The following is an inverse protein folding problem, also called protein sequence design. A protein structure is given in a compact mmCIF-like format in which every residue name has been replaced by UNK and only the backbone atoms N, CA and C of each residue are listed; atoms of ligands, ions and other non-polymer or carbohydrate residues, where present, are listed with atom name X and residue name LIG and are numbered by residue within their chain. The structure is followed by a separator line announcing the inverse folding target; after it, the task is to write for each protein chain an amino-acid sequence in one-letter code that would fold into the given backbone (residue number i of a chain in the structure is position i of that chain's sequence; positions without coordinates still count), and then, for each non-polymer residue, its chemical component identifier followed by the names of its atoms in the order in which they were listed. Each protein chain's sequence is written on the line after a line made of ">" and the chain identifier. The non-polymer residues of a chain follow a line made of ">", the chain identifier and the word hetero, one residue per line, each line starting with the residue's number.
data_IF_361962692672
#
_entry.id   IF_361962692672
#
_cell.length_a   1.000
_cell.length_b   1.000
_cell.length_c   1.000
_cell.angle_alpha   90.00
_cell.angle_beta   90.00
_cell.angle_gamma   90.00
#
_symmetry.space_group_name_H-M   'P 1'
#
loop_
_entity.id
_entity.type
_entity.pdbx_description
1 polymer ?
#
# COMPACT_ATOMS: atom_id res chain seq x y z
N UNK A 1 -14.41 -72.31 -5.42
CA UNK A 1 -14.98 -73.20 -4.56
C UNK A 1 -14.72 -73.28 -3.22
N UNK A 2 -14.70 -72.36 -2.16
CA UNK A 2 -16.29 -72.26 -1.80
C UNK A 2 -16.72 -73.32 -0.95
N UNK A 3 -16.49 -72.04 0.61
CA UNK A 3 -17.46 -72.68 1.47
C UNK A 3 -16.59 -71.91 3.01
N UNK A 4 -17.22 -71.52 3.92
CA UNK A 4 -18.27 -72.23 4.86
C UNK A 4 -19.81 -70.75 5.01
N UNK A 5 -20.86 -71.05 5.03
CA UNK A 5 -22.37 -70.64 5.24
C UNK A 5 -21.96 -70.21 6.33
N UNK A 6 -22.29 -68.91 7.19
CA UNK A 6 -23.38 -68.56 8.23
C UNK A 6 -23.53 -69.12 9.86
N UNK A 7 -23.09 -68.81 11.05
CA UNK A 7 -24.59 -67.75 11.60
C UNK A 7 -23.87 -67.96 13.22
N UNK A 8 -24.09 -67.01 13.98
CA UNK A 8 -24.29 -66.33 15.24
C UNK A 8 -23.29 -65.29 15.66
N UNK A 9 -23.94 -63.90 15.41
CA UNK A 9 -23.98 -62.71 16.53
C UNK A 9 -24.50 -61.45 16.12
N UNK A 10 -25.71 -61.75 16.21
CA UNK A 10 -26.74 -60.74 15.96
C UNK A 10 -27.01 -59.84 17.62
N UNK A 11 -26.58 -58.51 17.41
CA UNK A 11 -26.62 -57.91 18.70
C UNK A 11 -25.09 -57.52 19.49
N UNK A 12 -24.54 -56.12 19.02
CA UNK A 12 -23.82 -55.73 19.68
C UNK A 12 -22.59 -54.74 18.44
N UNK A 13 -23.20 -53.37 17.88
CA UNK A 13 -22.83 -52.61 17.27
C UNK A 13 -23.59 -51.70 16.58
N UNK A 14 -25.09 -51.39 17.36
CA UNK A 14 -25.80 -50.19 16.64
C UNK A 14 -25.61 -49.43 17.94
N UNK A 15 -25.34 -48.63 18.83
CA UNK A 15 -24.92 -47.46 19.29
C UNK A 15 -23.89 -46.72 19.66
N UNK A 16 -23.16 -46.39 18.21
CA UNK A 16 -22.34 -45.12 18.28
C UNK A 16 -21.98 -44.40 16.87
N UNK A 17 -23.58 -43.82 16.77
CA UNK A 17 -23.19 -43.01 15.61
C UNK A 17 -24.49 -41.93 15.42
N UNK A 18 -24.87 -41.17 16.72
CA UNK A 18 -25.30 -40.13 16.93
C UNK A 18 -24.49 -38.63 16.53
N UNK A 19 -24.36 -38.44 15.78
CA UNK A 19 -23.50 -36.86 15.14
C UNK A 19 -24.42 -36.15 15.23
N UNK A 20 -23.82 -34.61 16.22
CA UNK A 20 -25.08 -33.61 16.75
C UNK A 20 -25.03 -33.10 14.96
N UNK A 21 -26.72 -32.88 14.58
CA UNK A 21 -26.41 -31.69 13.78
C UNK A 21 -26.46 -30.17 13.95
N UNK A 22 -25.02 -29.94 13.74
CA UNK A 22 -24.48 -28.71 14.20
C UNK A 22 -25.86 -27.72 13.10
N UNK A 23 -26.11 -26.52 13.52
CA UNK A 23 -26.84 -25.74 12.50
C UNK A 23 -25.98 -24.80 11.69
N UNK A 24 -26.00 -24.54 10.19
CA UNK A 24 -25.17 -24.09 9.47
C UNK A 24 -25.83 -22.80 9.80
N UNK A 25 -25.12 -21.98 10.78
CA UNK A 25 -25.19 -20.78 10.39
C UNK A 25 -24.30 -20.17 9.68
N UNK A 26 -24.44 -19.16 9.26
CA UNK A 26 -24.19 -18.62 7.61
C UNK A 26 -23.20 -18.22 8.26
N UNK A 27 -21.78 -18.60 7.71
CA UNK A 27 -20.45 -17.51 7.93
C UNK A 27 -20.39 -16.66 6.48
N UNK A 28 -21.00 -15.44 7.28
CA UNK A 28 -20.58 -14.17 6.03
C UNK A 28 -19.23 -14.11 6.29
N UNK A 29 -18.22 -14.74 4.89
CA UNK A 29 -17.25 -14.32 4.52
C UNK A 29 -16.90 -13.22 4.83
N UNK A 30 -16.15 -12.25 5.17
CA UNK A 30 -16.19 -10.86 5.34
C UNK A 30 -14.39 -11.08 4.10
N UNK A 31 -14.81 -10.92 2.91
CA UNK A 31 -13.96 -10.78 1.89
C UNK A 31 -13.08 -9.71 2.48
N UNK A 32 -11.55 -9.99 2.82
CA UNK A 32 -10.79 -8.99 3.65
C UNK A 32 -10.07 -8.98 1.85
N UNK A 33 -10.35 -7.68 1.34
CA UNK A 33 -9.96 -7.12 0.28
C UNK A 33 -8.69 -6.36 0.48
N UNK A 34 -7.31 -6.92 0.54
CA UNK A 34 -6.10 -6.00 0.72
C UNK A 34 -6.29 -4.80 -0.74
N UNK A 35 -6.94 -3.69 -0.02
CA UNK A 35 -7.10 -2.35 -0.50
C UNK A 35 -5.60 -1.88 -0.61
N UNK A 36 -5.20 -0.92 -1.07
CA UNK A 36 -3.89 0.25 -1.12
C UNK A 36 -3.88 0.62 0.21
N UNK A 37 -2.31 0.94 0.72
CA UNK A 37 -2.47 1.79 1.82
C UNK A 37 -2.54 3.56 1.43
N UNK A 38 -3.46 4.04 2.32
CA UNK A 38 -3.60 5.19 2.46
C UNK A 38 -2.70 5.99 3.20
N UNK A 39 -1.95 7.40 2.55
CA UNK A 39 -0.84 7.98 2.71
C UNK A 39 -1.80 9.25 3.17
N UNK A 40 -1.24 9.55 4.72
CA UNK A 40 -1.79 11.25 5.40
C UNK A 40 -0.25 11.93 4.81
N UNK A 41 -0.42 12.97 4.73
CA UNK A 41 0.46 14.53 4.82
C UNK A 41 0.35 14.41 6.33
N UNK A 42 1.90 15.43 6.19
CA UNK A 42 2.58 15.34 7.36
C UNK A 42 1.77 16.34 8.57
N UNK A 43 0.86 17.30 7.91
CA UNK A 43 -0.28 18.14 8.67
C UNK A 43 -1.25 17.36 9.02
N UNK A 44 -1.83 16.46 8.54
CA UNK A 44 -2.97 15.49 8.75
C UNK A 44 -2.97 14.66 9.86
N UNK A 45 -0.97 13.85 9.69
CA UNK A 45 -0.66 12.67 10.35
C UNK A 45 -0.59 13.49 11.89
N UNK A 46 0.08 15.06 11.63
CA UNK A 46 -0.17 15.76 12.83
C UNK A 46 -1.11 15.94 13.57
N UNK A 47 -2.42 16.74 13.07
CA UNK A 47 -3.60 16.97 13.97
C UNK A 47 -4.45 15.75 14.13
N UNK A 48 -3.61 14.54 13.78
CA UNK A 48 -4.42 13.79 13.81
C UNK A 48 -3.99 12.99 15.58
N UNK A 49 -2.61 13.27 15.29
CA UNK A 49 -1.63 12.90 17.05
C UNK A 49 -2.01 13.90 17.94
N UNK A 50 -1.70 15.21 17.44
CA UNK A 50 -2.77 16.52 18.01
C UNK A 50 -4.04 15.97 18.98
N UNK A 51 -4.50 16.24 18.42
CA UNK A 51 -6.71 15.64 18.29
C UNK A 51 -6.54 14.95 19.42
N UNK A 52 -5.70 13.56 19.83
CA UNK A 52 -5.25 12.36 20.27
C UNK A 52 -4.70 12.79 21.51
N UNK A 53 -4.20 13.85 22.23
CA UNK A 53 -3.24 14.10 23.26
C UNK A 53 -1.77 13.94 22.82
N UNK A 54 -1.38 13.90 21.94
CA UNK A 54 0.03 13.62 21.19
C UNK A 54 0.85 14.72 21.25
N UNK A 55 1.86 14.94 21.77
CA UNK A 55 2.32 16.61 21.44
C UNK A 55 3.27 16.16 20.04
N UNK A 56 3.16 17.65 19.66
CA UNK A 56 3.86 17.69 18.08
C UNK A 56 3.67 19.46 18.10
N UNK A 57 4.37 19.42 17.01
CA UNK A 57 5.05 21.37 17.03
C UNK A 57 3.61 21.96 16.91
N UNK A 58 3.43 23.23 17.48
CA UNK A 58 2.35 24.25 16.76
C UNK A 58 2.18 24.67 15.32
N UNK A 59 1.10 24.08 14.50
CA UNK A 59 0.97 24.66 13.00
C UNK A 59 -0.24 25.27 12.49
N UNK A 60 -0.48 25.70 11.47
CA UNK A 60 -1.23 25.88 10.55
C UNK A 60 -0.68 25.86 9.23
N UNK A 61 -2.21 25.46 8.73
CA UNK A 61 -2.08 25.04 6.95
C UNK A 61 -2.67 26.28 6.15
N UNK A 62 -2.04 26.36 5.24
CA UNK A 62 -2.21 27.37 3.91
C UNK A 62 -2.29 26.63 2.93
N UNK A 63 -3.44 27.72 2.27
CA UNK A 63 -3.73 27.09 0.61
C UNK A 63 -3.29 28.32 -0.44
N UNK A 64 -2.69 29.71 0.32
CA UNK A 64 -2.48 30.49 -0.28
C UNK A 64 -1.39 31.36 0.25
N UNK A 65 -0.23 32.18 -0.05
CA UNK A 65 0.74 32.74 0.22
C UNK A 65 0.21 34.22 1.47
N UNK A 66 -0.63 35.04 1.23
CA UNK A 66 -1.62 35.55 2.12
C UNK A 66 -1.79 34.91 3.51
N UNK A 67 -2.93 33.34 3.28
CA UNK A 67 -3.04 32.42 4.51
C UNK A 67 -1.38 32.01 5.33
N UNK A 68 -0.62 32.07 4.64
CA UNK A 68 1.09 31.07 4.96
C UNK A 68 1.51 32.78 5.86
N UNK A 69 1.34 33.67 5.50
CA UNK A 69 1.60 34.64 5.97
C UNK A 69 0.81 35.34 7.22
N UNK A 70 -0.72 35.40 7.46
CA UNK A 70 -1.07 35.18 8.58
C UNK A 70 -1.37 34.55 9.41
N UNK A 71 -1.16 33.02 9.04
CA UNK A 71 -0.69 31.56 10.12
C UNK A 71 0.08 32.16 10.63
N UNK A 72 1.57 32.59 10.14
CA UNK A 72 2.97 32.70 10.85
C UNK A 72 2.70 34.01 11.62
N UNK A 73 1.84 35.12 11.82
CA UNK A 73 1.65 35.94 12.57
C UNK A 73 0.96 35.80 13.99
N UNK A 74 0.13 34.49 13.45
CA UNK A 74 -0.49 33.83 14.72
C UNK A 74 -0.25 33.15 15.40
N UNK A 75 0.67 32.07 15.19
CA UNK A 75 1.81 31.65 15.45
C UNK A 75 2.65 32.22 16.88
N UNK A 76 3.02 33.56 16.14
CA UNK A 76 3.98 34.17 17.31
C UNK A 76 4.94 33.48 17.78
N UNK A 77 5.63 33.10 17.17
CA UNK A 77 7.04 32.20 17.40
C UNK A 77 8.10 32.92 17.21
N UNK A 78 9.25 32.36 18.09
CA UNK A 78 10.21 33.02 17.62
C UNK A 78 11.70 32.67 16.36
N UNK A 79 10.53 31.44 15.53
CA UNK A 79 10.93 31.09 14.75
C UNK A 79 10.17 30.20 14.37
N UNK A 80 10.15 30.05 12.81
CA UNK A 80 9.08 29.57 11.95
C UNK A 80 9.57 28.66 10.57
N UNK A 81 8.67 27.40 10.80
CA UNK A 81 9.29 26.75 9.92
C UNK A 81 8.27 26.55 8.89
N UNK A 82 8.86 26.49 7.40
CA UNK A 82 7.96 26.90 6.10
C UNK A 82 8.15 25.39 5.64
N UNK A 83 6.84 24.77 5.46
CA UNK A 83 6.93 22.90 5.18
C UNK A 83 5.74 22.94 3.78
N UNK A 84 6.64 22.48 2.90
CA UNK A 84 5.58 21.71 1.19
C UNK A 84 4.88 20.74 1.73
N UNK A 85 3.42 20.40 1.66
CA UNK A 85 2.85 19.44 1.85
C UNK A 85 2.96 18.45 0.47
N UNK A 86 3.84 17.42 0.36
CA UNK A 86 3.94 16.30 -0.54
C UNK A 86 4.27 15.27 0.26
N UNK A 87 3.52 14.32 -0.13
CA UNK A 87 4.02 12.68 0.16
C UNK A 87 4.65 12.57 0.34
N UNK A 88 5.81 12.62 -0.76
CA UNK A 88 7.50 12.00 -1.02
C UNK A 88 8.20 12.96 0.21
N UNK A 89 9.06 12.22 0.50
CA UNK A 89 10.18 12.46 1.65
C UNK A 89 11.14 13.16 0.91
N UNK A 90 12.27 13.77 1.42
CA UNK A 90 13.37 14.32 0.99
C UNK A 90 13.11 15.97 0.59
N UNK A 91 12.15 16.58 1.05
CA UNK A 91 11.48 17.79 0.56
C UNK A 91 12.58 18.77 0.87
N UNK A 92 13.30 18.99 1.78
CA UNK A 92 14.34 19.78 2.31
C UNK A 92 15.73 20.26 0.89
N UNK A 93 16.19 18.47 0.28
CA UNK A 93 16.59 19.04 -0.53
C UNK A 93 16.09 19.10 -1.72
N UNK A 94 14.81 19.23 -2.02
CA UNK A 94 14.06 19.65 -3.02
C UNK A 94 14.18 20.18 -4.08
N UNK A 95 13.57 20.87 -5.38
CA UNK A 95 14.06 21.87 -6.23
C UNK A 95 12.72 22.11 -6.90
N UNK A 96 11.96 23.40 -6.63
CA UNK A 96 10.80 24.01 -7.16
C UNK A 96 11.28 24.26 -8.56
N UNK A 97 9.62 23.93 -9.47
CA UNK A 97 9.62 24.91 -10.84
C UNK A 97 9.61 26.02 -10.65
N UNK A 98 9.48 26.93 -9.84
CA UNK A 98 9.62 28.71 -9.35
C UNK A 98 10.89 29.30 -9.51
N UNK A 99 12.20 27.84 -9.26
CA UNK A 99 13.47 28.60 -9.18
C UNK A 99 13.47 28.45 -7.60
N UNK A 100 12.80 27.81 -6.50
CA UNK A 100 13.47 27.58 -4.92
C UNK A 100 14.11 26.68 -4.79
N UNK A 101 15.14 26.36 -4.07
CA UNK A 101 15.82 25.74 -3.45
C UNK A 101 15.32 25.12 -2.36
N UNK A 102 15.08 23.80 -1.71
CA UNK A 102 14.21 23.37 -0.29
C UNK A 102 12.50 23.44 -0.46
N UNK A 103 12.20 22.27 0.23
CA UNK A 103 10.93 22.39 0.63
C UNK A 103 10.43 22.66 1.59
N UNK A 104 11.64 23.17 2.67
CA UNK A 104 11.46 23.27 4.20
C UNK A 104 12.86 24.49 4.51
N UNK A 105 11.88 25.51 4.83
CA UNK A 105 12.89 26.80 5.03
C UNK A 105 12.29 27.45 6.95
N UNK A 106 13.45 27.34 7.54
CA UNK A 106 13.55 28.24 8.70
C UNK A 106 13.45 29.82 8.70
N UNK A 107 12.72 30.72 9.10
CA UNK A 107 12.78 32.14 9.52
C UNK A 107 12.05 32.64 10.65
N UNK A 108 12.76 34.07 10.94
CA UNK A 108 12.29 34.35 12.09
C UNK A 108 11.07 35.91 11.74
N UNK A 109 11.20 35.82 10.59
CA UNK A 109 10.32 36.92 9.99
C UNK A 109 8.77 36.29 9.23
N UNK A 110 7.67 36.48 9.84
CA UNK A 110 6.52 36.22 9.16
C UNK A 110 6.48 36.87 7.70
N UNK A 111 6.91 37.86 7.36
CA UNK A 111 7.06 38.60 6.30
C UNK A 111 7.77 37.36 4.84
N UNK A 112 8.54 36.81 5.34
CA UNK A 112 9.39 35.84 4.62
C UNK A 112 8.77 35.18 3.99
N UNK A 113 7.36 34.55 4.87
CA UNK A 113 7.13 32.97 4.75
C UNK A 113 6.13 33.45 3.79
N UNK A 114 5.12 34.85 3.96
CA UNK A 114 4.63 34.70 3.07
C UNK A 114 5.08 35.20 1.34
N UNK A 115 6.44 35.18 1.33
CA UNK A 115 7.25 35.31 0.22
C UNK A 115 7.41 34.23 -0.44
N UNK A 116 7.92 33.39 0.29
CA UNK A 116 8.57 32.07 0.33
C UNK A 116 7.45 31.21 -0.27
N UNK A 117 6.14 31.08 0.20
CA UNK A 117 4.71 30.82 0.50
C UNK A 117 4.39 30.78 -1.49
N UNK A 118 4.31 32.13 -1.84
CA UNK A 118 4.09 32.47 -3.26
C UNK A 118 5.01 31.63 -3.92
N UNK A 119 6.28 31.22 -3.66
CA UNK A 119 7.28 30.39 -4.75
C UNK A 119 7.36 28.90 -4.64
N UNK A 120 5.94 28.60 -3.69
CA UNK A 120 5.91 27.13 -3.13
C UNK A 120 4.54 26.65 -3.72
N UNK A 121 3.57 27.65 -3.36
CA UNK A 121 1.91 27.13 -3.64
C UNK A 121 1.83 27.03 -5.28
N UNK A 122 0.94 25.97 -5.71
CA UNK A 122 0.94 26.45 -7.05
C UNK A 122 2.12 25.62 -8.14
N UNK A 123 2.94 25.58 -8.02
CA UNK A 123 4.31 24.97 -8.31
C UNK A 123 4.83 23.68 -7.44
N UNK A 124 5.77 22.84 -9.40
CA UNK A 124 6.02 21.67 -8.67
C UNK A 124 7.05 21.31 -7.54
N UNK A 125 7.63 20.70 -6.91
CA UNK A 125 8.59 20.29 -6.24
C UNK A 125 9.11 18.72 -6.49
N UNK A 126 10.14 18.84 -7.03
CA UNK A 126 10.98 17.84 -7.33
C UNK A 126 12.03 17.33 -6.09
N UNK A 127 11.58 15.91 -5.76
CA UNK A 127 12.63 15.52 -4.66
C UNK A 127 13.72 14.25 -5.43
N UNK A 128 14.37 13.43 -4.35
CA UNK A 128 14.58 12.52 -5.14
C UNK A 128 13.83 10.97 -5.10
N UNK A 129 12.56 11.51 -4.24
CA UNK A 129 11.49 10.11 -4.50
C UNK A 129 10.63 10.76 -5.20
N UNK A 130 10.70 11.63 -5.86
CA UNK A 130 9.30 12.33 -6.66
C UNK A 130 9.62 11.76 -8.76
N UNK A 131 8.94 11.89 -9.10
CA UNK A 131 8.95 11.57 -10.76
C UNK A 131 10.31 13.13 -10.56
N UNK A 132 10.42 13.32 -12.06
CA UNK A 132 10.89 14.03 -12.67
C UNK A 132 10.08 15.28 -12.64
N UNK A 133 9.59 15.69 -13.04
CA UNK A 133 8.30 16.69 -12.99
C UNK A 133 7.79 17.34 -11.90
N UNK A 134 8.15 16.62 -10.92
CA UNK A 134 8.06 16.96 -9.01
C UNK A 134 6.47 16.87 -9.19
N UNK A 135 6.38 17.17 -7.87
CA UNK A 135 4.35 16.86 -7.31
C UNK A 135 3.86 18.35 -7.06
N UNK A 136 2.95 18.61 -7.53
CA UNK A 136 2.14 19.83 -7.11
C UNK A 136 1.81 20.19 -6.09
N UNK A 137 2.30 21.76 -5.02
CA UNK A 137 2.48 21.90 -4.35
C UNK A 137 1.21 22.82 -3.77
N UNK A 138 0.17 22.25 -3.48
CA UNK A 138 -1.04 22.74 -3.30
C UNK A 138 -1.47 23.41 -1.65
N UNK A 139 -1.00 22.62 -0.62
CA UNK A 139 -0.67 23.69 0.36
C UNK A 139 0.82 23.36 1.24
N UNK A 140 0.82 24.39 1.96
CA UNK A 140 2.24 24.08 3.12
C UNK A 140 1.80 24.32 4.12
N UNK A 141 3.00 23.57 4.99
CA UNK A 141 2.50 23.77 6.46
C UNK A 141 3.30 25.02 7.15
N UNK A 142 2.99 25.90 7.92
CA UNK A 142 3.33 27.13 8.97
C UNK A 142 3.49 26.53 10.02
N UNK A 143 4.44 26.12 10.68
CA UNK A 143 4.50 25.85 12.11
C UNK A 143 5.85 26.22 13.25
N UNK A 144 5.79 26.07 14.53
CA UNK A 144 7.34 26.86 15.38
C UNK A 144 8.50 25.64 14.61
N UNK A 145 9.48 26.51 14.99
CA UNK A 145 10.63 25.65 14.83
C UNK A 145 11.07 25.87 15.85
N UNK A 146 10.85 24.13 16.50
CA UNK A 146 11.50 23.65 17.88
C UNK A 146 13.07 23.52 17.79
N UNK A 147 13.66 23.75 18.72
CA UNK A 147 14.87 23.18 18.94
C UNK A 147 15.03 22.21 19.17
N UNK A 148 16.06 21.14 18.94
CA UNK A 148 15.94 19.55 19.21
C UNK A 148 17.37 19.37 19.55
N UNK A 149 17.00 19.11 21.21
CA UNK A 149 18.56 18.80 21.71
C UNK A 149 18.72 17.22 21.62
N UNK A 150 17.71 16.37 21.24
CA UNK A 150 18.25 15.11 20.97
C UNK A 150 17.20 14.14 20.26
N UNK A 151 17.55 13.72 19.27
CA UNK A 151 16.96 13.17 18.61
C UNK A 151 17.05 11.43 18.55
N UNK A 152 15.36 10.61 18.68
CA UNK A 152 15.31 9.35 18.67
C UNK A 152 14.42 8.50 17.74
N UNK A 153 14.09 7.66 17.44
CA UNK A 153 13.58 6.79 16.61
C UNK A 153 12.62 5.83 17.10
N UNK A 154 10.82 6.12 17.18
CA UNK A 154 9.89 5.16 17.39
C UNK A 154 8.82 4.84 16.53
N UNK A 155 8.87 3.89 16.44
CA UNK A 155 7.50 3.19 15.70
C UNK A 155 6.65 2.18 16.46
N UNK A 156 5.49 2.20 16.21
CA UNK A 156 4.75 0.85 16.39
C UNK A 156 3.82 -0.04 15.00
N UNK A 157 3.88 -0.85 15.39
CA UNK A 157 3.77 -1.45 13.56
C UNK A 157 2.83 -3.09 14.12
N UNK A 158 2.29 -3.30 13.64
CA UNK A 158 2.15 -5.05 13.56
C UNK A 158 2.87 -5.70 13.56
N UNK A 159 3.41 -6.72 14.08
CA UNK A 159 4.93 -7.89 13.80
C UNK A 159 4.19 -9.19 13.42
N UNK A 160 4.91 -9.93 12.46
CA UNK A 160 3.77 -11.47 12.16
C UNK A 160 4.40 -12.15 12.62
N UNK A 161 5.90 -12.00 12.84
CA UNK A 161 6.43 -13.02 14.14
C UNK A 161 5.96 -13.05 15.79
N UNK A 162 5.42 -11.49 16.42
CA UNK A 162 4.91 -11.52 17.89
C UNK A 162 3.09 -11.84 17.46
N UNK A 163 3.07 -11.82 16.17
CA UNK A 163 1.63 -12.01 16.28
C UNK A 163 1.02 -11.04 16.93
N UNK A 164 1.29 -9.78 16.51
CA UNK A 164 0.59 -8.49 17.63
C UNK A 164 1.23 -7.16 17.61
N UNK A 165 0.88 -6.06 18.06
CA UNK A 165 1.83 -4.76 17.90
C UNK A 165 3.02 -4.94 18.20
N UNK A 166 3.98 -4.60 17.74
CA UNK A 166 5.09 -4.08 18.52
C UNK A 166 5.61 -2.51 18.83
N UNK A 167 6.94 -2.58 19.68
CA UNK A 167 7.29 -1.15 19.62
C UNK A 167 8.47 -1.20 19.43
N UNK A 168 9.00 -0.19 18.33
CA UNK A 168 10.18 -0.07 17.70
C UNK A 168 10.39 0.69 17.86
N UNK A 169 11.96 1.05 19.00
CA UNK A 169 12.60 2.64 19.36
C UNK A 169 14.45 2.11 18.81
N UNK A 170 15.00 2.87 18.66
CA UNK A 170 16.04 3.31 18.89
C UNK A 170 16.82 4.86 19.28
N UNK A 171 17.89 4.96 20.27
CA UNK A 171 18.40 6.37 20.37
C UNK A 171 18.93 7.29 19.20
N UNK A 172 19.31 6.32 18.39
CA UNK A 172 19.57 6.95 17.02
C UNK A 172 18.37 7.76 16.45
N UNK A 173 18.15 8.95 16.28
CA UNK A 173 16.96 9.01 15.37
C UNK A 173 17.48 10.19 14.32
N UNK A 174 16.60 10.78 13.24
CA UNK A 174 16.91 11.39 12.72
C UNK A 174 17.73 10.74 10.93
N UNK A 175 18.16 9.76 11.44
CA UNK A 175 18.73 8.69 10.43
C UNK A 175 17.19 7.90 9.50
N UNK A 176 17.74 6.61 8.88
CA UNK A 176 17.15 5.58 7.70
C UNK A 176 16.88 4.63 9.33
N UNK A 177 16.12 3.97 9.65
CA UNK A 177 16.07 3.05 10.68
C UNK A 177 16.52 1.66 9.98
N UNK A 178 16.47 1.32 9.11
CA UNK A 178 16.76 0.65 8.41
C UNK A 178 18.46 0.52 7.92
N UNK A 179 19.33 1.15 7.84
CA UNK A 179 20.40 1.81 8.08
C UNK A 179 21.05 1.35 9.41
N UNK A 180 20.31 2.07 10.62
CA UNK A 180 20.69 1.39 11.66
C UNK A 180 20.70 0.08 11.88
N UNK A 181 19.59 -0.42 11.65
CA UNK A 181 19.39 -1.92 11.40
C UNK A 181 20.32 -2.64 11.35
N UNK A 182 21.43 -2.52 10.01
CA UNK A 182 22.09 -2.47 9.00
C UNK A 182 23.52 -2.23 9.87
N UNK A 183 24.01 -1.30 10.70
CA UNK A 183 25.33 -0.74 10.76
C UNK A 183 25.22 -1.11 12.33
N UNK A 184 23.97 -0.77 12.94
CA UNK A 184 23.97 -0.72 14.47
C UNK A 184 22.71 -1.91 15.11
N UNK A 185 22.36 -3.11 14.89
CA UNK A 185 21.72 -3.47 15.28
C UNK A 185 21.19 -3.73 17.01
N UNK A 186 22.42 -3.60 17.42
CA UNK A 186 21.94 -3.21 19.31
C UNK A 186 21.64 -2.28 19.98
N UNK A 187 21.45 -1.05 18.43
CA UNK A 187 20.90 0.17 19.21
C UNK A 187 19.10 -0.03 19.00
N UNK A 188 18.58 -1.10 18.29
CA UNK A 188 17.30 -1.52 17.62
C UNK A 188 16.71 -2.07 19.21
N UNK A 189 16.14 -1.20 19.69
CA UNK A 189 15.06 -1.86 21.25
C UNK A 189 13.52 -2.48 20.37
N UNK A 190 13.00 -3.47 20.86
CA UNK A 190 11.57 -4.16 20.21
C UNK A 190 11.18 -4.21 21.78
N UNK A 191 9.74 -4.10 21.51
CA UNK A 191 9.03 -4.80 22.79
C UNK A 191 7.51 -5.07 21.91
N UNK A 192 7.21 -6.40 21.99
CA UNK A 192 5.98 -7.04 21.78
C UNK A 192 4.77 -7.10 22.66
N UNK A 193 3.90 -6.39 22.11
CA UNK A 193 2.83 -6.41 23.06
C UNK A 193 1.48 -7.62 22.69
N UNK A 194 0.95 -7.71 23.40
CA UNK A 194 -0.83 -8.70 23.26
C UNK A 194 -1.91 -7.86 23.16
N UNK A 195 -2.04 -6.60 23.74
CA UNK A 195 -3.38 -6.42 22.96
C UNK A 195 -3.18 -4.62 24.08
N UNK A 196 -2.32 -4.47 25.22
CA UNK A 196 -2.49 -3.35 26.05
C UNK A 196 -0.53 -3.31 25.91
N UNK A 197 -0.42 -1.98 26.15
CA UNK A 197 0.54 -1.25 26.68
C UNK A 197 0.99 -1.04 28.30
N UNK A 198 1.77 -2.22 28.95
CA UNK A 198 1.61 -1.55 30.42
C UNK A 198 2.54 -0.06 30.73
N UNK A 199 2.89 0.39 31.45
CA UNK A 199 3.50 1.23 31.72
C UNK A 199 4.81 0.84 32.17
N UNK A 200 5.26 0.21 32.56
CA UNK A 200 6.30 -0.67 33.16
C UNK A 200 7.48 -0.97 31.02
N UNK A 201 6.57 -1.22 30.27
CA UNK A 201 7.46 -1.32 28.95
C UNK A 201 7.07 -0.56 28.77
N UNK A 202 6.49 0.81 28.84
CA UNK A 202 6.38 2.23 28.03
C UNK A 202 8.15 3.06 28.61
N UNK A 203 8.03 2.91 30.38
CA UNK A 203 9.31 3.08 30.90
C UNK A 203 10.41 2.77 30.33
N UNK A 204 10.55 1.47 30.38
CA UNK A 204 11.71 0.46 29.68
C UNK A 204 11.92 0.95 28.37
N UNK A 205 10.89 1.30 27.41
CA UNK A 205 11.18 2.15 25.75
C UNK A 205 11.79 3.26 26.23
N UNK A 206 11.18 4.31 27.03
CA UNK A 206 11.68 5.83 26.69
C UNK A 206 13.37 5.46 27.51
N UNK A 207 13.45 4.47 28.80
CA UNK A 207 14.88 4.69 29.31
C UNK A 207 15.49 3.75 28.17
N UNK A 208 15.21 3.15 27.22
CA UNK A 208 16.23 2.35 25.82
C UNK A 208 16.62 3.72 25.18
N UNK A 209 15.52 4.57 24.92
CA UNK A 209 15.62 5.32 24.13
C UNK A 209 16.60 6.86 24.42
N UNK A 210 17.19 6.37 25.79
CA UNK A 210 18.00 7.31 26.49
C UNK A 210 17.33 8.73 27.43
N UNK A 211 16.00 8.63 27.47
CA UNK A 211 15.37 9.68 28.01
C UNK A 211 15.95 9.77 29.68
N UNK A 212 15.56 10.40 30.83
CA UNK A 212 15.92 10.44 31.45
C UNK A 212 15.18 11.29 32.83
N UNK A 213 15.42 11.28 33.86
CA UNK A 213 14.76 12.22 34.79
C UNK A 213 12.88 12.16 34.63
N UNK A 214 12.50 13.30 34.47
CA UNK A 214 11.39 13.84 34.51
C UNK A 214 10.80 13.41 32.97
N UNK A 215 12.05 13.69 31.64
CA UNK A 215 11.54 13.36 30.17
C UNK A 215 10.95 11.93 30.39
N UNK A 216 11.71 11.20 30.75
CA UNK A 216 11.42 9.41 30.78
C UNK A 216 10.13 9.48 31.14
N UNK A 217 9.75 10.21 32.08
CA UNK A 217 8.05 9.75 32.45
C UNK A 217 6.92 10.59 31.28
N UNK A 218 7.73 11.80 31.03
CA UNK A 218 7.35 12.21 29.77
C UNK A 218 6.54 11.56 28.27
N UNK A 219 8.15 10.73 27.86
CA UNK A 219 7.97 10.33 26.80
C UNK A 219 7.58 8.53 26.61
N UNK A 220 7.41 8.39 28.47
CA UNK A 220 6.47 6.99 28.33
C UNK A 220 4.83 6.83 28.02
N UNK A 221 4.16 8.48 28.54
CA UNK A 221 3.13 8.83 28.56
C UNK A 221 3.02 9.44 26.89
N UNK A 222 3.93 9.93 26.34
CA UNK A 222 3.68 9.76 24.93
C UNK A 222 3.38 8.69 24.36
N UNK A 223 4.49 7.59 24.34
CA UNK A 223 4.57 6.33 24.22
C UNK A 223 3.65 5.74 23.85
N UNK A 224 2.42 5.71 25.31
CA UNK A 224 1.45 5.45 25.43
C UNK A 224 -0.02 5.88 24.63
N UNK A 225 0.10 7.62 24.68
CA UNK A 225 -0.49 8.27 23.73
C UNK A 225 -0.87 7.38 22.46
N UNK A 226 0.93 7.67 21.75
CA UNK A 226 1.20 6.85 20.39
C UNK A 226 0.15 5.49 20.34
N UNK A 227 0.45 4.48 20.86
CA UNK A 227 -0.05 2.97 21.21
C UNK A 227 -1.69 3.21 21.26
N UNK A 228 -1.92 3.91 21.79
CA UNK A 228 -3.74 4.00 22.08
C UNK A 228 -4.20 4.65 20.38
N UNK A 229 -3.42 5.61 19.68
CA UNK A 229 -3.58 6.10 18.51
C UNK A 229 -3.76 5.28 17.60
N UNK A 230 -2.76 4.65 17.52
CA UNK A 230 -2.22 3.62 16.79
C UNK A 230 -3.63 2.45 16.60
N UNK A 231 -3.77 1.92 17.70
CA UNK A 231 -5.11 1.16 17.67
C UNK A 231 -6.57 1.97 17.48
N UNK A 232 -6.31 3.28 18.05
CA UNK A 232 -7.90 3.52 17.34
C UNK A 232 -8.37 3.93 16.25
N UNK A 233 -7.25 4.30 15.25
CA UNK A 233 -7.18 4.75 14.10
C UNK A 233 -6.90 3.41 12.86
N UNK A 234 -6.66 2.31 13.32
CA UNK A 234 -6.79 1.19 12.87
C UNK A 234 -5.14 1.00 11.76
N UNK A 235 -4.30 1.84 12.10
CA UNK A 235 -2.92 1.68 11.85
C UNK A 235 -2.10 0.68 11.83
N UNK A 236 -1.62 0.42 10.70
CA UNK A 236 -0.75 -0.80 10.42
C UNK A 236 1.03 -0.04 10.63
N UNK A 237 1.33 0.96 10.96
CA UNK A 237 2.54 1.39 11.53
C UNK A 237 2.21 2.73 11.93
N UNK A 238 2.55 3.46 13.06
CA UNK A 238 3.00 4.35 13.30
C UNK A 238 4.54 4.68 13.57
N UNK A 239 4.72 6.03 13.02
CA UNK A 239 6.69 5.85 12.95
C UNK A 239 6.96 7.34 13.22
N UNK A 240 7.41 8.23 14.28
CA UNK A 240 8.16 9.56 14.93
C UNK A 240 9.51 9.21 14.37
N UNK A 241 9.88 10.01 13.64
CA UNK A 241 11.50 10.31 12.96
C UNK A 241 11.72 11.70 12.80
N UNK A 242 11.95 12.56 13.45
CA UNK A 242 12.76 12.29 15.10
C UNK A 242 11.25 12.29 16.12
N UNK A 243 11.39 11.28 17.52
CA UNK A 243 10.89 11.80 18.64
C UNK A 243 12.24 11.92 19.33
N UNK A 244 11.84 13.16 19.76
CA UNK A 244 12.47 14.09 20.71
C UNK A 244 12.41 14.86 21.70
N UNK A 245 13.45 15.42 22.41
CA UNK A 245 13.33 16.51 23.47
C UNK A 245 13.85 18.15 23.04
N UNK A 246 13.27 19.17 23.54
CA UNK A 246 13.67 20.20 23.32
C UNK A 246 14.15 20.97 24.84
N UNK A 247 15.13 21.74 24.09
CA UNK A 247 15.78 22.52 25.24
C UNK A 247 15.37 22.59 26.23
N UNK A 248 13.84 23.02 26.26
CA UNK A 248 12.89 23.33 27.62
C UNK A 248 12.46 22.17 28.10
N UNK A 249 12.76 20.96 27.93
CA UNK A 249 12.59 20.12 28.96
C UNK A 249 11.57 19.23 28.53
N UNK A 250 10.43 19.64 27.14
CA UNK A 250 9.96 18.99 26.63
C UNK A 250 10.05 17.90 25.44
N UNK A 251 9.57 16.79 25.63
CA UNK A 251 9.22 15.58 24.57
C UNK A 251 7.81 16.08 23.72
N UNK A 252 8.58 15.72 22.23
CA UNK A 252 7.48 16.02 21.08
C UNK A 252 7.79 15.27 20.15
N UNK A 253 6.85 14.98 18.95
CA UNK A 253 6.93 14.37 18.00
C UNK A 253 7.27 15.19 16.88
N UNK A 254 7.92 15.11 16.87
CA UNK A 254 8.56 16.19 15.49
C UNK A 254 7.92 16.17 14.32
N UNK A 255 8.22 15.06 13.86
CA UNK A 255 7.75 14.35 12.11
C UNK A 255 7.31 12.87 12.62
N UNK A 256 6.03 12.72 11.64
CA UNK A 256 5.62 11.39 11.57
C UNK A 256 4.94 10.82 10.49
N UNK A 257 4.90 9.70 10.38
CA UNK A 257 4.14 8.62 9.10
C UNK A 257 3.43 7.92 9.86
N UNK A 258 2.47 7.75 9.13
CA UNK A 258 0.91 6.82 9.50
C UNK A 258 0.61 6.32 8.36
N UNK A 259 0.77 4.86 8.29
CA UNK A 259 0.16 3.64 7.75
C UNK A 259 -1.02 3.61 8.45
N UNK A 260 -2.09 2.86 7.50
CA UNK A 260 -3.76 2.76 7.56
C UNK A 260 -4.19 1.03 7.31
N UNK A 261 -4.50 0.37 7.75
CA UNK A 261 -5.24 -1.11 7.60
C UNK A 261 -6.41 -0.22 6.28
N UNK A 262 -6.38 -0.59 5.04
CA UNK A 262 -7.22 -0.44 4.33
C UNK A 262 -9.16 -1.05 4.86
N UNK A 263 -8.57 -2.43 5.58
CA UNK A 263 -9.82 -3.35 5.29
C UNK A 263 -10.61 -2.44 6.50
N UNK A 264 -9.74 -1.67 7.25
CA UNK A 264 -10.67 -1.00 8.06
C UNK A 264 -11.66 0.22 7.69
N UNK A 265 -11.39 0.72 6.44
CA UNK A 265 -12.16 2.01 5.56
C UNK A 265 -13.78 1.86 6.16
N UNK A 266 -14.31 0.71 6.24
CA UNK A 266 -15.38 0.63 6.56
C UNK A 266 -16.09 1.79 7.69
N UNK A 267 -15.06 1.36 8.86
CA UNK A 267 -15.09 2.39 10.33
C UNK A 267 -14.52 3.40 10.44
N UNK A 268 -13.49 3.45 9.67
CA UNK A 268 -12.54 4.49 9.53
C UNK A 268 -13.20 5.84 8.54
N UNK A 269 -14.22 6.08 8.30
CA UNK A 269 -14.56 6.82 6.97
C UNK A 269 -14.03 8.80 6.78
N UNK A 270 -13.59 9.11 8.00
CA UNK A 270 -13.34 10.44 8.23
C UNK A 270 -12.20 10.41 8.20
N UNK A 271 -11.10 9.22 8.28
CA UNK A 271 -9.63 9.46 7.61
C UNK A 271 -9.29 9.10 6.45
N UNK A 272 -10.25 8.26 5.97
CA UNK A 272 -10.04 7.62 4.27
C UNK A 272 -10.69 9.01 3.72
N UNK A 273 -11.75 9.57 4.23
CA UNK A 273 -12.07 11.25 3.31
C UNK A 273 -11.01 12.06 3.07
N UNK A 274 -9.72 11.67 4.20
CA UNK A 274 -8.67 12.60 4.27
C UNK A 274 -7.42 12.51 2.93
N UNK A 275 -7.89 10.87 2.01
CA UNK A 275 -7.14 10.58 1.08
C UNK A 275 -6.83 11.13 0.12
N UNK A 276 -5.15 11.70 -0.26
CA UNK A 276 -4.94 12.52 -1.46
C UNK A 276 -4.47 12.29 -2.53
N UNK A 277 -5.66 11.67 -3.30
CA UNK A 277 -4.93 10.92 -4.30
C UNK A 277 -4.47 11.93 -5.53
N UNK A 278 -3.95 12.90 -5.27
CA UNK A 278 -3.36 13.86 -6.24
C UNK A 278 -1.78 13.10 -7.10
N UNK A 279 -1.18 12.84 -5.78
CA UNK A 279 0.18 12.33 -5.91
C UNK A 279 0.28 10.78 -6.60
N UNK A 280 -1.07 10.41 -7.01
CA UNK A 280 -0.97 8.67 -7.34
C UNK A 280 -1.48 8.93 -9.00
N UNK A 281 -0.63 7.46 -9.25
CA UNK A 281 -0.82 7.26 -10.49
C UNK A 281 -1.50 7.61 -11.13
N UNK A 282 -2.59 8.42 -12.32
CA UNK A 282 -3.47 8.99 -12.95
C UNK A 282 -4.49 6.77 -13.01
N UNK A 283 -3.56 5.87 -13.71
CA UNK A 283 -4.45 4.46 -14.24
C UNK A 283 -4.43 3.86 -12.60
N UNK A 284 -3.74 3.95 -11.80
CA UNK A 284 -4.18 3.26 -10.20
C UNK A 284 -5.44 3.99 -9.56
N UNK A 285 -5.11 4.79 -9.51
CA UNK A 285 -6.94 5.77 -9.38
C UNK A 285 -8.03 5.11 -9.92
N UNK A 286 -7.93 5.40 -11.41
CA UNK A 286 -9.21 4.62 -12.27
C UNK A 286 -9.01 3.26 -11.63
N UNK A 287 -7.75 2.55 -11.78
CA UNK A 287 -8.57 1.26 -11.46
C UNK A 287 -9.00 0.91 -10.12
N UNK A 288 -8.51 1.72 -9.07
CA UNK A 288 -9.51 1.70 -7.66
C UNK A 288 -10.97 2.42 -7.28
N UNK A 289 -11.32 2.42 -8.82
CA UNK A 289 -13.11 2.87 -8.59
C UNK A 289 -13.30 1.80 -9.16
N UNK A 290 -13.00 0.75 -9.44
CA UNK A 290 -13.44 -0.72 -10.04
C UNK A 290 -12.61 -1.88 -8.88
N UNK A 291 -12.56 -1.64 -7.95
CA UNK A 291 -12.08 -2.85 -6.93
C UNK A 291 -11.10 -3.26 -8.23
N UNK A 292 -9.93 -2.54 -8.77
CA UNK A 292 -8.70 -3.57 -9.51
C UNK A 292 -7.39 -3.12 -8.30
N UNK A 293 -6.91 -4.36 -8.48
CA UNK A 293 -5.46 -3.95 -8.17
C UNK A 293 -4.79 -3.62 -9.20
N UNK A 294 -4.26 -2.68 -9.63
CA UNK A 294 -3.00 -1.49 -10.32
C UNK A 294 -2.23 -1.62 -9.57
N UNK A 295 -0.99 -1.89 -9.99
CA UNK A 295 0.46 -1.14 -10.15
C UNK A 295 1.11 -0.88 -11.08
N UNK A 296 1.73 -0.02 -11.15
CA UNK A 296 2.34 0.46 -12.88
C UNK A 296 3.82 0.11 -12.45
N UNK A 297 4.49 -0.75 -13.54
CA UNK A 297 5.69 -0.84 -13.65
C UNK A 297 6.82 0.02 -14.94
N UNK A 298 7.97 -0.35 -14.99
CA UNK A 298 8.90 0.42 -15.47
C UNK A 298 9.07 -0.76 -16.58
N UNK A 299 8.15 -1.04 -17.69
CA UNK A 299 8.50 -2.16 -18.98
C UNK A 299 7.15 -2.03 -19.66
N UNK A 300 7.22 -2.97 -20.87
CA UNK A 300 6.37 -2.81 -22.16
C UNK A 300 5.64 -3.73 -22.43
N UNK A 301 5.39 -5.29 -21.65
CA UNK A 301 4.81 -6.28 -21.05
C UNK A 301 3.72 -6.19 -20.06
N UNK A 302 2.51 -5.74 -20.86
CA UNK A 302 1.46 -5.34 -19.95
C UNK A 302 0.70 -6.87 -19.30
N UNK A 303 0.76 -7.16 -18.10
CA UNK A 303 -0.06 -8.46 -17.29
C UNK A 303 -1.36 -7.98 -17.05
N UNK A 304 -2.19 -9.07 -17.21
CA UNK A 304 -3.34 -8.92 -17.10
C UNK A 304 -4.01 -10.62 -16.17
N UNK A 305 -4.08 -10.70 -15.23
CA UNK A 305 -4.36 -11.42 -14.87
C UNK A 305 -5.99 -11.62 -14.24
N UNK A 306 -6.89 -13.00 -14.76
CA UNK A 306 -8.10 -12.81 -14.63
C UNK A 306 -7.99 -13.97 -13.93
N UNK A 307 -9.04 -14.06 -12.89
CA UNK A 307 -9.20 -15.30 -11.97
C UNK A 307 -10.72 -15.56 -11.18
N UNK A 308 -11.23 -16.40 -11.74
CA UNK A 308 -12.92 -16.93 -11.42
C UNK A 308 -12.52 -17.65 -11.00
N UNK A 309 -12.15 -17.83 -9.13
CA UNK A 309 -12.09 -18.55 -7.63
C UNK A 309 -13.26 -18.13 -7.14
N UNK A 310 -14.31 -18.97 -6.32
CA UNK A 310 -14.86 -18.40 -5.56
C UNK A 310 -14.26 -18.59 -3.99
N UNK A 311 -12.94 -19.64 -4.50
CA UNK A 311 -12.37 -20.07 -2.95
C UNK A 311 -10.82 -19.81 -2.80
N UNK A 312 -10.87 -18.76 -2.40
CA UNK A 312 -9.86 -17.83 -1.62
C UNK A 312 -7.73 -17.97 -1.64
N UNK A 313 -7.81 -18.43 -2.62
CA UNK A 313 -6.38 -18.42 -3.13
C UNK A 313 -5.99 -17.88 -4.64
N UNK A 314 -5.13 -17.19 -4.92
CA UNK A 314 -4.51 -17.40 -6.60
C UNK A 314 -4.85 -16.47 -7.15
N UNK A 315 -5.24 -14.78 -6.58
CA UNK A 315 -4.85 -13.31 -7.42
C UNK A 315 -3.85 -12.86 -7.38
N UNK A 316 -3.70 -12.16 -6.69
CA UNK A 316 -2.16 -11.52 -6.77
C UNK A 316 -0.51 -12.54 -6.42
N UNK A 317 -1.14 -14.06 -6.25
CA UNK A 317 -0.02 -14.67 -5.79
C UNK A 317 0.66 -14.67 -7.48
N UNK A 318 -0.49 -15.47 -8.01
CA UNK A 318 -0.27 -15.84 -9.79
C UNK A 318 -0.17 -14.39 -10.74
N UNK A 319 -0.33 -13.25 -10.10
CA UNK A 319 -0.20 -11.96 -10.87
C UNK A 319 1.16 -11.61 -10.60
N UNK A 320 2.14 -11.94 -9.39
CA UNK A 320 3.27 -12.07 -9.14
C UNK A 320 4.20 -12.64 -9.61
N UNK A 321 3.58 -13.83 -9.63
CA UNK A 321 4.42 -15.01 -10.53
C UNK A 321 4.25 -14.58 -12.39
N UNK A 322 3.43 -14.31 -12.88
CA UNK A 322 3.59 -13.92 -14.27
C UNK A 322 4.35 -12.77 -14.71
N UNK A 323 4.67 -11.81 -13.81
CA UNK A 323 5.26 -10.55 -13.65
C UNK A 323 7.05 -11.22 -13.69
N UNK A 324 6.97 -11.94 -12.87
CA UNK A 324 8.44 -13.04 -12.71
C UNK A 324 8.84 -13.64 -14.13
N UNK A 325 7.62 -14.29 -14.19
CA UNK A 325 8.08 -15.15 -15.10
C UNK A 325 8.57 -14.37 -16.96
N UNK A 326 7.20 -13.83 -17.03
CA UNK A 326 7.91 -12.48 -18.04
C UNK A 326 9.45 -11.86 -17.97
N UNK A 327 9.78 -11.22 -16.96
CA UNK A 327 11.10 -11.27 -16.53
C UNK A 327 11.93 -11.70 -16.57
N UNK A 328 12.02 -13.69 -16.53
CA UNK A 328 12.95 -14.48 -16.18
C UNK A 328 12.93 -14.99 -17.74
N UNK A 329 12.50 -14.57 -18.46
CA UNK A 329 12.48 -15.09 -20.08
C UNK A 329 12.65 -13.27 -20.60
N UNK A 330 13.29 -12.31 -20.07
CA UNK A 330 14.02 -11.44 -21.23
C UNK A 330 12.83 -10.14 -21.12
N UNK A 331 11.64 -10.67 -20.85
CA UNK A 331 10.63 -9.30 -21.27
C UNK A 331 10.57 -8.57 -19.90
N UNK A 332 10.07 -7.68 -20.19
CA UNK A 332 9.99 -6.20 -18.77
C UNK A 332 8.39 -6.56 -18.14
N UNK A 333 7.99 -6.51 -17.09
CA UNK A 333 6.41 -6.42 -17.12
C UNK A 333 6.12 -4.86 -16.78
N UNK A 334 5.35 -4.21 -17.43
CA UNK A 334 4.67 -2.61 -17.90
C UNK A 334 3.62 -2.15 -16.17
N UNK A 335 3.04 -3.91 -15.73
CA UNK A 335 2.20 -3.46 -14.47
C UNK A 335 1.82 -4.82 -13.94
N UNK A 336 1.53 -4.54 -12.45
CA UNK A 336 0.87 -5.82 -12.03
C UNK A 336 -0.59 -5.63 -11.79
N UNK A 337 -1.87 -6.57 -12.21
CA UNK A 337 -2.81 -6.66 -11.98
C UNK A 337 -3.78 -7.24 -11.87
N UNK A 338 -4.34 -7.49 -10.74
CA UNK A 338 -5.16 -8.51 -10.08
C UNK A 338 -6.76 -8.31 -10.22
N UNK A 339 -7.34 -8.86 -10.65
CA UNK A 339 -8.56 -8.69 -10.30
C UNK A 339 -10.03 -9.75 -9.39
N UNK A 340 -8.33 -9.81 -8.41
CA UNK A 340 -9.37 -10.35 -7.51
C UNK A 340 -10.04 -11.88 -7.74
N UNK A 341 -10.77 -12.53 -6.76
CA UNK A 341 -11.77 -13.77 -7.01
C UNK A 341 -12.76 -13.28 -6.87
N UNK A 342 -13.87 -14.05 -8.68
CA UNK A 342 -15.22 -13.72 -8.56
C UNK A 342 -15.50 -12.55 -10.00
N UNK A 343 -14.33 -12.25 -10.60
CA UNK A 343 -14.16 -11.86 -11.70
C UNK A 343 -15.67 -11.33 -12.08
N UNK A 344 -15.63 -10.12 -12.68
CA UNK A 344 -17.00 -9.79 -13.81
C UNK A 344 -16.68 -9.02 -15.10
N UNK A 345 -17.61 -9.14 -15.96
CA UNK A 345 -17.36 -8.84 -17.07
C UNK A 345 -17.15 -7.38 -17.11
N UNK A 346 -17.48 -6.34 -16.50
CA UNK A 346 -17.70 -5.17 -16.46
C UNK A 346 -15.79 -4.98 -16.09
N UNK A 347 -15.37 -5.59 -15.04
CA UNK A 347 -13.86 -5.49 -14.61
C UNK A 347 -12.74 -5.80 -15.51
N UNK A 348 -13.21 -6.98 -16.10
CA UNK A 348 -12.04 -7.20 -17.72
C UNK A 348 -12.15 -6.31 -18.56
N UNK A 349 -13.41 -5.31 -19.10
CA UNK A 349 -13.74 -4.55 -19.84
C UNK A 349 -12.91 -3.11 -19.61
N UNK A 350 -12.60 -3.09 -18.27
CA UNK A 350 -12.27 -2.28 -17.50
C UNK A 350 -10.26 -2.20 -17.68
N UNK A 351 -9.85 -3.26 -17.07
CA UNK A 351 -9.01 -3.92 -17.34
C UNK A 351 -8.01 -3.34 -18.52
N UNK A 352 -8.95 -4.25 -19.48
CA UNK A 352 -8.44 -4.06 -21.14
C UNK A 352 -8.08 -2.64 -20.85
N UNK A 353 -8.77 -1.75 -20.74
CA UNK A 353 -9.15 -0.22 -20.85
C UNK A 353 -7.61 0.79 -20.55
N UNK A 354 -7.39 0.12 -19.13
CA UNK A 354 -6.69 0.65 -18.66
C UNK A 354 -5.06 -0.33 -19.10
N UNK A 355 -5.26 -1.07 -19.56
CA UNK A 355 -3.69 -1.40 -20.53
C UNK A 355 -3.66 -0.97 -21.79
N UNK A 356 -4.84 -0.65 -22.37
CA UNK A 356 -4.22 -0.55 -23.56
C UNK A 356 -4.53 1.69 -23.65
N UNK A 357 -4.57 2.17 -22.29
CA UNK A 357 -4.00 3.30 -22.41
C UNK A 357 -2.84 3.79 -22.14
N UNK A 358 -1.82 3.13 -21.76
CA UNK A 358 -0.43 3.39 -21.54
C UNK A 358 0.08 2.85 -22.32
N UNK A 359 0.58 4.29 -23.01
CA UNK A 359 1.52 4.38 -24.41
C UNK A 359 3.14 3.11 -23.78
N UNK A 360 3.36 2.79 -23.06
CA UNK A 360 4.65 1.70 -23.06
C UNK A 360 4.13 0.40 -23.32
N UNK A 361 3.07 -0.18 -23.15
CA UNK A 361 3.26 -1.39 -23.37
C UNK A 361 2.79 -2.07 -25.25
N UNK A 362 3.57 -2.66 -25.15
CA UNK A 362 3.62 -3.02 -27.00
C UNK A 362 2.90 -4.66 -26.49
N UNK A 363 3.15 -5.58 -25.54
CA UNK A 363 1.74 -6.52 -25.57
C UNK A 363 1.20 -6.64 -24.04
N UNK A 364 0.34 -7.55 -24.62
CA UNK A 364 -0.52 -7.83 -23.83
C UNK A 364 -0.72 -9.54 -22.90
N UNK A 365 -0.12 -9.95 -21.74
CA UNK A 365 -0.41 -10.79 -21.48
C UNK A 365 -1.34 -11.50 -20.39
N UNK A 366 -2.30 -12.17 -21.15
CA UNK A 366 -3.68 -12.31 -20.33
C UNK A 366 -3.36 -13.95 -19.83
N UNK A 367 -3.20 -14.06 -18.48
CA UNK A 367 -3.00 -15.15 -18.08
C UNK A 367 -4.22 -15.62 -17.23
N UNK A 368 -4.89 -16.74 -17.16
CA UNK A 368 -6.44 -17.44 -16.31
C UNK A 368 -5.77 -18.77 -15.74
N UNK A 369 -6.64 -18.93 -14.81
CA UNK A 369 -6.93 -20.24 -14.29
C UNK A 369 -8.35 -20.70 -13.94
N UNK A 370 -8.64 -21.43 -14.38
CA UNK A 370 -10.17 -22.22 -14.02
C UNK A 370 -10.44 -23.28 -13.08
N UNK A 371 -10.78 -23.27 -11.91
CA UNK A 371 -11.43 -24.64 -11.48
C UNK A 371 -12.86 -24.66 -11.87
N UNK A 372 -13.26 -26.02 -12.28
CA UNK A 372 -14.51 -26.68 -12.21
C UNK A 372 -16.05 -25.34 -12.13
N UNK A 373 -16.35 -24.55 -12.33
CA UNK A 373 -17.45 -23.85 -12.24
C UNK A 373 -17.63 -22.79 -12.59
N UNK A 374 -16.63 -22.13 -13.47
CA UNK A 374 -16.08 -20.73 -14.15
C UNK A 374 -16.80 -20.83 -15.46
N UNK A 375 -17.61 -19.83 -15.91
CA UNK A 375 -18.00 -19.53 -17.49
C UNK A 375 -17.00 -18.98 -17.98
N UNK A 376 -16.04 -19.58 -19.22
CA UNK A 376 -14.93 -19.30 -20.03
C UNK A 376 -15.65 -17.79 -20.94
N UNK A 377 -17.09 -18.27 -21.13
CA UNK A 377 -17.76 -17.25 -21.91
C UNK A 377 -18.07 -15.47 -21.21
N UNK A 378 -17.76 -15.38 -19.74
CA UNK A 378 -17.63 -14.40 -18.72
C UNK A 378 -16.64 -13.33 -19.43
N UNK A 379 -15.43 -14.19 -19.17
CA UNK A 379 -13.98 -13.35 -19.63
C UNK A 379 -13.94 -13.32 -21.69
N UNK A 380 -14.71 -14.39 -22.28
CA UNK A 380 -14.11 -13.83 -23.70
C UNK A 380 -15.41 -12.74 -24.38
N UNK A 381 -16.34 -13.15 -23.34
CA UNK A 381 -17.64 -11.82 -24.22
C UNK A 381 -16.72 -10.22 -23.40
N UNK A 382 -16.49 -9.95 -21.70
CA UNK A 382 -15.72 -9.32 -21.74
C UNK A 382 -14.80 -8.48 -22.26
N UNK A 383 -13.93 -9.33 -22.91
CA UNK A 383 -12.53 -8.97 -23.62
C UNK A 383 -13.17 -8.86 -25.15
N UNK A 384 -13.57 -9.46 -25.57
CA UNK A 384 -14.63 -9.31 -27.17
C UNK A 384 -15.58 -8.14 -27.24
N UNK A 385 -16.19 -7.52 -26.05
CA UNK A 385 -17.38 -6.08 -25.88
C UNK A 385 -15.69 -5.12 -25.77
N UNK A 386 -14.87 -5.34 -25.07
CA UNK A 386 -13.81 -4.18 -25.23
C UNK A 386 -13.09 -3.58 -26.39
N UNK A 387 -13.12 -4.91 -27.24
CA UNK A 387 -12.24 -4.33 -28.69
C UNK A 387 -12.59 -3.53 -29.90
N UNK A 388 -14.11 -3.43 -29.61
CA UNK A 388 -14.25 -2.13 -30.11
C UNK A 388 -14.31 -0.70 -30.04
N UNK A 389 -14.33 -0.45 -28.52
CA UNK A 389 -13.87 0.67 -27.83
C UNK A 389 -12.22 1.02 -27.71
N UNK A 390 -11.73 -0.20 -27.64
CA UNK A 390 -10.38 0.37 -27.31
C UNK A 390 -9.60 -0.04 -28.59
N UNK A 391 -8.80 0.56 -29.81
CA UNK A 391 -8.47 0.52 -30.68
C UNK A 391 -7.02 -0.13 -30.59
N UNK A 392 -7.00 -1.55 -29.91
CA UNK A 392 -5.58 -2.45 -29.81
C UNK A 392 -5.25 -2.60 -30.81
N UNK A 393 -3.44 -1.99 -30.93
CA UNK A 393 -2.57 -1.36 -31.82
C UNK A 393 -1.82 -2.76 -31.26
N UNK A 394 -2.12 -3.29 -30.09
CA UNK A 394 -0.85 -4.52 -29.52
C UNK A 394 -0.93 -5.72 -29.50
N UNK A 395 -0.23 -6.80 -29.44
CA UNK A 395 -0.59 -7.75 -29.69
C UNK A 395 -0.99 -8.73 -28.61
N UNK A 396 -1.73 -9.52 -28.14
CA UNK A 396 -2.37 -9.85 -27.11
C UNK A 396 -2.23 -11.51 -26.92
N UNK A 397 -1.57 -12.14 -25.80
CA UNK A 397 -1.61 -13.49 -25.80
C UNK A 397 -2.54 -14.33 -24.64
N UNK A 398 -2.76 -15.12 -24.59
CA UNK A 398 -4.01 -16.04 -23.68
C UNK A 398 -3.15 -17.13 -23.30
N UNK A 399 -3.09 -17.54 -22.17
CA UNK A 399 -2.82 -18.41 -21.71
C UNK A 399 -4.03 -19.63 -20.51
N UNK A 400 -4.50 -20.28 -20.31
CA UNK A 400 -5.43 -20.94 -19.31
C UNK A 400 -5.27 -22.50 -19.38
N UNK A 401 -5.51 -23.10 -18.26
CA UNK A 401 -5.45 -23.74 -17.52
C UNK A 401 -7.09 -24.49 -17.25
N UNK A 402 -7.88 -25.45 -17.84
CA UNK A 402 -9.00 -26.56 -17.10
C UNK A 402 -9.10 -27.71 -17.32
N UNK A 403 -9.34 -28.50 -16.36
CA UNK A 403 -9.14 -29.47 -16.00
C UNK A 403 -9.84 -30.28 -17.57
N UNK A 404 -8.56 -31.15 -18.11
CA UNK A 404 -8.77 -32.10 -19.47
C UNK A 404 -8.75 -30.91 -20.93
N UNK A 405 -7.90 -29.94 -20.61
CA UNK A 405 -7.59 -29.05 -21.95
C UNK A 405 -7.07 -27.82 -22.04
N UNK A 406 -5.50 -27.89 -22.29
CA UNK A 406 -4.64 -26.69 -22.14
C UNK A 406 -4.89 -26.36 -23.69
N UNK A 407 -5.46 -24.70 -23.81
CA UNK A 407 -6.10 -24.12 -25.07
C UNK A 407 -4.63 -23.09 -24.71
N UNK A 408 -3.56 -22.93 -25.83
CA UNK A 408 -2.94 -21.34 -25.84
C UNK A 408 -3.47 -20.97 -27.27
N UNK A 409 -3.71 -19.96 -26.84
CA UNK A 409 -4.41 -19.37 -28.50
C UNK A 409 -3.36 -18.01 -28.48
N UNK A 410 -2.91 -17.73 -29.99
CA UNK A 410 -2.39 -16.66 -30.08
C UNK A 410 -3.33 -15.20 -31.07
N UNK A 411 -4.11 -14.95 -30.42
CA UNK A 411 -4.89 -14.20 -31.33
C UNK A 411 -4.10 -12.80 -32.30
N UNK A 412 -4.11 -12.20 -33.36
CA UNK A 412 -3.28 -11.32 -34.13
C UNK A 412 -4.82 -10.80 -34.53
N UNK A 413 -5.15 -9.97 -33.30
CA UNK A 413 -6.12 -8.50 -33.68
C UNK A 413 -5.78 -7.73 -34.98
N UNK A 414 -6.39 -7.80 -36.38
CA UNK A 414 -6.33 -7.05 -37.32
C UNK A 414 -7.54 -5.86 -37.11
N UNK A 415 -7.08 -4.44 -37.33
CA UNK A 415 -7.80 -3.00 -37.21
C UNK A 415 -9.60 -3.21 -37.40
N UNK A 416 -9.96 -4.16 -37.75
CA UNK A 416 -11.64 -4.50 -37.61
C UNK A 416 -12.32 -5.36 -37.03
N UNK A 417 -11.38 -6.14 -35.61
CA UNK A 417 -11.97 -6.79 -35.05
C UNK A 417 -11.99 -8.06 -34.97
N UNK A 418 -11.92 -8.68 -36.76
CA UNK A 418 -12.20 -10.28 -36.51
C UNK A 418 -10.87 -11.05 -36.65
N UNK A 419 -11.21 -11.89 -35.62
CA UNK A 419 -10.07 -13.66 -35.33
C UNK A 419 -9.83 -13.86 -36.89
N UNK A 420 -8.82 -14.00 -36.84
CA UNK A 420 -8.02 -14.73 -38.04
C UNK A 420 -6.89 -15.63 -37.52
N UNK A 421 -7.30 -17.01 -37.08
CA UNK A 421 -7.02 -18.10 -37.10
C UNK A 421 -6.46 -18.71 -36.11
N UNK A 422 -7.17 -20.07 -35.62
CA UNK A 422 -6.80 -21.26 -34.50
C UNK A 422 -5.68 -22.04 -34.97
N UNK A 423 -4.70 -21.96 -33.93
CA UNK A 423 -3.54 -22.56 -33.80
C UNK A 423 -3.84 -23.95 -32.64
N UNK A 424 -4.36 -25.07 -32.84
CA UNK A 424 -4.22 -25.74 -31.78
C UNK A 424 -3.11 -26.72 -31.95
N UNK A 425 -2.45 -26.65 -30.80
CA UNK A 425 -1.24 -27.96 -30.80
C UNK A 425 -0.73 -27.99 -29.36
N UNK A 426 -1.00 -29.08 -28.38
CA UNK A 426 0.08 -29.24 -27.85
C UNK A 426 -0.53 -30.67 -27.09
N UNK A 427 -0.34 -32.14 -27.30
CA UNK A 427 -0.57 -33.40 -26.10
C UNK A 427 0.85 -32.93 -25.56
N UNK A 428 -0.07 -34.00 -24.10
CA UNK A 428 1.09 -33.87 -23.15
C UNK A 428 2.50 -34.13 -22.66
N UNK A 429 3.04 -34.84 -23.65
CA UNK A 429 4.63 -34.80 -23.43
C UNK A 429 5.62 -34.21 -24.06
N UNK A 430 5.01 -33.05 -24.57
CA UNK A 430 6.13 -31.50 -24.64
C UNK A 430 5.66 -30.17 -23.90
N UNK A 431 5.37 -30.77 -23.04
CA UNK A 431 4.97 -29.45 -22.16
C UNK A 431 6.65 -28.78 -20.81
N UNK A 432 7.64 -29.45 -20.98
CA UNK A 432 9.17 -28.94 -21.13
C UNK A 432 9.11 -28.14 -22.20
N UNK A 433 9.26 -28.63 -23.10
CA UNK A 433 9.62 -27.69 -24.43
C UNK A 433 8.67 -26.38 -25.21
N UNK A 434 7.60 -26.31 -24.65
CA UNK A 434 6.33 -25.59 -25.24
C UNK A 434 6.48 -24.24 -24.53
N UNK A 435 6.66 -24.37 -23.19
CA UNK A 435 6.95 -23.47 -22.31
C UNK A 435 8.33 -22.58 -22.82
N UNK A 436 9.00 -23.38 -23.10
CA UNK A 436 10.42 -22.74 -24.24
C UNK A 436 10.58 -21.95 -25.12
N UNK A 437 9.46 -22.97 -25.99
CA UNK A 437 9.57 -22.08 -27.69
C UNK A 437 8.67 -20.69 -27.67
N UNK A 438 7.82 -20.59 -26.34
CA UNK A 438 7.20 -19.27 -26.45
C UNK A 438 7.94 -17.70 -26.31
N UNK A 439 9.48 -17.91 -26.28
CA UNK A 439 10.18 -16.85 -25.99
C UNK A 439 11.61 -16.71 -26.97
N UNK A 440 10.79 -17.34 -28.20
CA UNK A 440 12.45 -17.45 -29.41
C UNK A 440 11.52 -16.57 -30.56
N UNK A 441 10.97 -16.05 -30.58
CA UNK A 441 10.47 -15.29 -31.87
C UNK A 441 10.01 -14.20 -31.66
#
# INVERSE_FOLDING_TARGET
>A
MASPVATQAGKLLRALALRPRFLAVGSQAVQLTSRRWLNLQEYQSKKLMSDNGVRVQRFFVADTANEALEAAKRLNAKEIVLKAQILAGGRGKGVFNSGLKGGVHLTKDPNVVGQLAKQMIGYNLATKQTPKEGVKVNKVMVAEALDISRETYLAILMDRSCNGPVLVGSPQGGVDIEEVAASNPELIFKVCLNSWLPDSQAQRMAENLGFVGPLKSQAADQITKLYNLFLKIDATQVEVNPFGETPEGQVVCFDAKINFDDNAEFRQKDIFAMDDKSENEPIENEAAKYDLKYIGLDGNIASCLVSHLHFTVNGAGLAMATCDIIFLNGGKPANFLDLGGGVKEAQVYQAFKLLTADPKVEAILVQYFLVVLSNCAIIANGITKSLPGAKLKVPWYFYGKKESYMHIKQERGNANGNITGIQENVTHQNLSKCAISFFLC
#
